data_IF_510135479764
#
_entry.id   IF_510135479764
#
_cell.length_a   1.000
_cell.length_b   1.000
_cell.length_c   1.000
_cell.angle_alpha   90.00
_cell.angle_beta   90.00
_cell.angle_gamma   90.00
#
_symmetry.space_group_name_H-M   'P 1'
#
loop_
_entity.id
_entity.type
_entity.pdbx_description
1 polymer ?
#
# COMPACT_ATOMS: atom_id res chain seq x y z
N UNK A 1 -38.79 53.76 -15.15
CA UNK A 1 -37.66 53.60 -15.07
C UNK A 1 -37.15 52.28 -13.62
N UNK A 2 -38.04 51.79 -13.68
CA UNK A 2 -37.60 50.35 -12.49
C UNK A 2 -37.38 48.96 -12.95
N UNK A 3 -37.85 49.06 -14.34
CA UNK A 3 -38.06 47.07 -14.91
C UNK A 3 -36.61 46.68 -15.42
N UNK A 4 -35.52 47.93 -15.80
CA UNK A 4 -34.06 47.45 -15.60
C UNK A 4 -33.23 47.42 -14.70
N UNK A 5 -33.49 48.02 -13.72
CA UNK A 5 -32.82 47.85 -12.00
C UNK A 5 -32.93 46.24 -11.98
N UNK A 6 -34.22 46.03 -12.01
CA UNK A 6 -34.94 44.77 -11.39
C UNK A 6 -34.55 43.34 -12.57
N UNK A 7 -33.81 43.71 -14.06
CA UNK A 7 -33.72 42.84 -14.69
C UNK A 7 -32.68 42.42 -14.53
N UNK A 8 -31.94 43.48 -14.23
CA UNK A 8 -29.60 43.27 -14.10
C UNK A 8 -29.76 42.49 -12.53
N UNK A 9 -30.60 42.89 -11.24
CA UNK A 9 -30.40 41.64 -9.77
C UNK A 9 -31.05 40.80 -10.50
N UNK A 10 -32.27 40.41 -11.10
CA UNK A 10 -31.80 38.74 -11.35
C UNK A 10 -30.95 37.91 -12.46
N UNK A 11 -30.59 38.79 -13.14
CA UNK A 11 -29.30 38.51 -14.27
C UNK A 11 -27.78 37.79 -12.95
N UNK A 12 -28.08 39.07 -11.94
CA UNK A 12 -26.68 38.61 -10.78
C UNK A 12 -27.05 37.50 -9.96
N UNK A 13 -28.05 37.63 -9.77
CA UNK A 13 -28.68 37.02 -8.98
C UNK A 13 -28.65 35.40 -9.42
N UNK A 14 -28.97 35.23 -10.41
CA UNK A 14 -28.79 34.13 -11.59
C UNK A 14 -27.50 33.64 -11.70
N UNK A 15 -26.59 34.39 -11.60
CA UNK A 15 -24.69 34.30 -12.06
C UNK A 15 -24.60 33.87 -11.00
N UNK A 16 -24.87 34.13 -9.43
CA UNK A 16 -24.13 34.35 -7.92
C UNK A 16 -25.07 32.72 -8.40
N UNK A 17 -25.85 32.39 -8.26
CA UNK A 17 -26.54 31.36 -8.11
C UNK A 17 -25.62 29.67 -8.76
N UNK A 18 -25.49 30.50 -9.88
CA UNK A 18 -25.06 29.32 -10.86
C UNK A 18 -23.38 29.32 -10.50
N UNK A 19 -23.12 30.54 -9.80
CA UNK A 19 -21.49 30.17 -9.41
C UNK A 19 -21.19 29.35 -7.96
N UNK A 20 -22.66 29.60 -7.61
CA UNK A 20 -22.64 28.54 -6.34
C UNK A 20 -22.87 27.69 -6.39
N UNK A 21 -23.59 26.97 -7.45
CA UNK A 21 -23.34 25.72 -7.84
C UNK A 21 -22.50 25.20 -8.51
N UNK A 22 -21.63 25.54 -9.37
CA UNK A 22 -20.46 25.60 -9.71
C UNK A 22 -19.58 25.04 -9.07
N UNK A 23 -19.53 26.05 -7.70
CA UNK A 23 -18.40 26.05 -6.70
C UNK A 23 -18.68 24.44 -5.87
N UNK A 24 -19.84 24.20 -5.55
CA UNK A 24 -20.34 23.51 -4.71
C UNK A 24 -20.27 22.33 -5.53
N UNK A 25 -20.19 21.98 -6.87
CA UNK A 25 -20.16 20.74 -7.63
C UNK A 25 -18.35 20.25 -7.32
N UNK A 26 -17.74 21.06 -7.77
CA UNK A 26 -16.29 21.81 -8.35
C UNK A 26 -15.61 21.00 -5.76
N UNK A 27 -16.44 21.75 -5.61
CA UNK A 27 -15.81 21.15 -3.93
C UNK A 27 -16.26 19.70 -3.87
N UNK A 28 -17.65 19.07 -4.18
CA UNK A 28 -17.80 18.09 -4.15
C UNK A 28 -17.19 16.82 -4.69
N UNK A 29 -16.79 16.74 -6.19
CA UNK A 29 -15.63 16.82 -7.17
C UNK A 29 -14.35 16.48 -6.31
N UNK A 30 -13.47 17.96 -5.49
CA UNK A 30 -12.92 17.78 -4.72
C UNK A 30 -12.56 16.43 -3.81
N UNK A 31 -13.54 16.99 -2.77
CA UNK A 31 -13.81 15.65 -1.38
C UNK A 31 -13.65 14.20 -1.99
N UNK A 32 -14.10 13.77 -3.41
CA UNK A 32 -13.84 12.23 -3.47
C UNK A 32 -12.42 12.08 -4.61
N UNK A 33 -11.95 13.06 -4.68
CA UNK A 33 -10.17 13.53 -4.99
C UNK A 33 -9.43 13.51 -3.88
N UNK A 34 -9.99 13.86 -2.64
CA UNK A 34 -8.75 13.82 -1.76
C UNK A 34 -9.13 12.95 -0.63
N UNK A 35 -10.10 12.00 -0.99
CA UNK A 35 -9.81 10.83 -0.22
C UNK A 35 -9.33 9.50 -0.77
N UNK A 36 -8.01 9.25 -0.12
CA UNK A 36 -6.81 8.30 -0.40
C UNK A 36 -5.98 9.73 -1.23
N UNK A 37 -5.05 10.04 -0.47
CA UNK A 37 -3.62 10.49 -0.61
C UNK A 37 -2.95 8.95 -0.15
N UNK A 38 -3.29 8.24 -0.85
CA UNK A 38 -2.28 6.29 -0.85
C UNK A 38 -0.88 6.55 -0.50
N UNK A 39 -0.55 7.48 -0.45
CA UNK A 39 1.30 7.73 -0.35
C UNK A 39 1.52 6.57 0.72
N UNK A 40 1.94 5.62 0.63
CA UNK A 40 2.07 4.42 1.47
C UNK A 40 1.88 4.47 3.15
N UNK A 41 0.94 4.39 3.40
CA UNK A 41 0.55 5.24 4.70
C UNK A 41 1.62 4.18 5.70
N UNK A 42 2.35 4.93 6.29
CA UNK A 42 3.12 4.52 7.37
C UNK A 42 2.90 3.42 8.34
N UNK A 43 3.47 2.20 8.47
CA UNK A 43 3.36 1.19 9.52
C UNK A 43 4.04 0.39 10.10
N UNK A 44 4.24 -0.28 10.82
CA UNK A 44 4.91 -1.37 11.55
C UNK A 44 4.90 -2.23 11.31
N UNK A 45 6.57 -3.19 11.37
CA UNK A 45 6.11 -4.89 10.93
C UNK A 45 7.11 -5.13 12.21
N UNK A 46 7.24 -6.60 12.63
CA UNK A 46 8.64 -6.36 13.47
C UNK A 46 9.33 -7.37 12.27
N UNK A 47 10.60 -7.47 12.19
CA UNK A 47 11.71 -8.28 11.55
C UNK A 47 11.62 -9.90 12.29
N UNK A 48 12.40 -10.54 11.94
CA UNK A 48 12.92 -12.24 12.49
C UNK A 48 13.87 -11.80 13.33
N UNK A 49 14.34 -11.02 13.96
CA UNK A 49 15.15 -10.62 15.04
C UNK A 49 14.62 -9.83 15.55
N UNK A 50 13.40 -9.46 15.86
CA UNK A 50 12.21 -9.12 16.81
C UNK A 50 12.79 -7.29 16.78
N UNK A 51 13.68 -6.67 15.99
CA UNK A 51 13.53 -5.26 15.70
C UNK A 51 12.25 -5.19 14.95
N UNK A 52 11.60 -3.94 15.94
CA UNK A 52 10.57 -3.57 14.69
C UNK A 52 11.00 -2.00 14.00
N UNK A 53 10.47 -2.03 13.06
CA UNK A 53 10.69 -1.45 11.56
C UNK A 53 9.03 -0.74 11.51
N UNK A 54 9.57 0.81 10.50
CA UNK A 54 8.55 1.21 10.08
C UNK A 54 8.61 1.53 8.06
N UNK A 55 7.86 1.26 7.80
CA UNK A 55 7.69 1.76 6.31
C UNK A 55 8.34 2.96 6.01
N UNK A 56 8.24 3.58 6.93
CA UNK A 56 8.94 5.31 6.61
C UNK A 56 10.38 5.09 6.83
N UNK A 57 10.75 4.56 7.63
CA UNK A 57 12.75 4.03 7.42
C UNK A 57 12.87 4.00 6.01
N UNK A 58 12.33 3.64 4.77
CA UNK A 58 12.48 3.61 3.78
C UNK A 58 12.12 4.38 2.69
N UNK A 59 11.73 5.29 2.74
CA UNK A 59 11.83 6.67 2.26
C UNK A 59 12.86 6.91 1.15
N UNK A 60 12.48 7.59 0.04
CA UNK A 60 13.24 7.41 -0.90
C UNK A 60 14.12 6.75 -1.45
N UNK A 61 13.30 5.22 -1.01
CA UNK A 61 13.42 3.83 -1.86
C UNK A 61 12.39 3.56 -2.91
N UNK A 62 12.23 2.77 -4.02
CA UNK A 62 10.66 2.32 -4.26
C UNK A 62 11.08 0.73 -3.48
N UNK A 63 9.33 0.80 -2.83
CA UNK A 63 9.52 -0.78 -1.72
C UNK A 63 8.86 -1.44 -2.40
N UNK A 64 8.81 -2.63 -2.68
CA UNK A 64 7.76 -4.00 -3.23
C UNK A 64 7.61 -4.45 -1.93
N UNK A 65 6.24 -4.24 -1.43
CA UNK A 65 5.61 -4.84 -0.19
C UNK A 65 4.93 -6.11 -0.82
N UNK A 66 5.23 -7.38 -0.51
CA UNK A 66 4.83 -8.53 -0.15
C UNK A 66 4.43 -8.98 0.87
N UNK A 67 3.22 -8.84 0.74
CA UNK A 67 1.95 -9.86 1.60
C UNK A 67 1.76 -11.20 1.10
N UNK A 68 2.47 -11.99 2.00
CA UNK A 68 2.45 -13.46 1.95
C UNK A 68 2.17 -14.10 3.46
N UNK A 69 2.18 -15.39 2.92
CA UNK A 69 2.41 -16.66 4.13
C UNK A 69 3.10 -17.68 3.46
N UNK A 70 3.72 -18.87 4.74
CA UNK A 70 4.51 -19.94 3.90
C UNK A 70 3.84 -21.04 3.11
N UNK A 71 2.30 -21.12 3.76
CA UNK A 71 1.15 -22.13 2.94
C UNK A 71 0.52 -21.13 1.69
N UNK A 72 0.90 -19.86 1.03
CA UNK A 72 0.48 -19.57 -0.10
C UNK A 72 1.02 -19.60 -0.99
N UNK A 73 1.07 -21.16 -1.65
CA UNK A 73 1.80 -21.41 -3.40
C UNK A 73 1.80 -20.26 -4.15
N UNK A 74 1.16 -19.52 -4.37
CA UNK A 74 1.15 -18.36 -5.61
C UNK A 74 2.33 -17.73 -5.31
N UNK A 75 2.27 -16.80 -3.78
CA UNK A 75 3.38 -16.20 -3.51
C UNK A 75 4.98 -16.55 -3.33
N UNK A 76 5.03 -17.86 -3.46
CA UNK A 76 6.18 -18.82 -3.49
C UNK A 76 6.77 -19.01 -4.77
N UNK A 77 5.81 -18.73 -5.67
CA UNK A 77 6.05 -18.10 -7.06
C UNK A 77 6.24 -17.21 -7.30
N UNK A 78 5.79 -16.32 -6.83
CA UNK A 78 6.16 -14.57 -6.83
C UNK A 78 7.52 -13.92 -6.52
N UNK A 79 7.85 -15.22 -5.48
CA UNK A 79 9.23 -14.61 -4.89
C UNK A 79 10.04 -15.08 -5.91
N UNK A 80 10.12 -16.08 -6.96
CA UNK A 80 11.05 -16.33 -7.79
C UNK A 80 11.46 -14.96 -8.82
N UNK A 81 10.34 -14.77 -8.83
CA UNK A 81 10.58 -13.10 -9.94
C UNK A 81 11.16 -11.92 -8.99
N UNK A 82 10.59 -11.87 -7.72
CA UNK A 82 10.77 -11.18 -6.84
C UNK A 82 12.60 -10.81 -6.89
N UNK A 83 13.15 -11.87 -6.38
CA UNK A 83 14.33 -12.13 -6.63
C UNK A 83 15.16 -11.71 -8.18
N UNK A 84 14.38 -12.06 -9.22
CA UNK A 84 15.14 -11.37 -10.71
C UNK A 84 14.86 -9.82 -10.40
N UNK A 85 13.60 -9.09 -10.07
CA UNK A 85 13.89 -7.73 -9.92
C UNK A 85 15.02 -7.89 -8.89
N UNK A 86 14.84 -7.81 -7.77
CA UNK A 86 16.20 -7.81 -6.74
C UNK A 86 17.24 -7.77 -7.32
N UNK A 87 17.72 -8.25 -7.78
CA UNK A 87 19.08 -8.94 -8.61
C UNK A 87 19.45 -7.47 -9.55
N UNK A 88 18.62 -6.61 -10.28
CA UNK A 88 18.32 -6.49 -11.31
C UNK A 88 18.34 -4.58 -10.86
N UNK A 89 18.41 -4.63 -9.59
CA UNK A 89 18.51 -2.86 -8.71
C UNK A 89 19.44 -3.25 -7.61
N UNK A 90 19.73 -1.69 -7.53
CA UNK A 90 20.41 -1.72 -6.54
C UNK A 90 19.71 -1.41 -5.26
N UNK A 91 20.63 -1.41 -3.92
CA UNK A 91 19.58 -1.59 -2.35
C UNK A 91 19.28 -0.13 -1.88
N UNK A 92 19.76 1.03 -2.93
CA UNK A 92 20.02 1.96 -2.50
C UNK A 92 18.77 2.57 -3.18
N UNK A 93 18.28 2.28 -4.45
CA UNK A 93 16.80 2.23 -5.04
C UNK A 93 15.78 1.38 -4.59
N UNK A 94 16.04 0.04 -4.63
CA UNK A 94 14.64 -0.31 -4.28
C UNK A 94 15.08 -1.17 -3.09
N UNK A 95 14.10 -1.58 -2.53
CA UNK A 95 13.41 -3.08 -1.20
C UNK A 95 12.46 -3.44 -1.22
N UNK A 96 12.68 -4.59 -1.26
CA UNK A 96 11.60 -5.34 -1.13
C UNK A 96 11.61 -6.06 0.28
N UNK A 97 10.24 -6.37 1.10
CA UNK A 97 9.89 -6.23 2.41
C UNK A 97 8.51 -7.16 2.16
N UNK A 98 8.61 -8.74 2.80
CA UNK A 98 8.05 -9.83 2.78
C UNK A 98 7.36 -9.49 4.10
N UNK A 99 6.12 -9.52 4.22
CA UNK A 99 5.59 -9.76 5.75
C UNK A 99 4.80 -10.49 5.29
N UNK A 100 4.76 -11.41 6.32
CA UNK A 100 4.02 -12.52 6.64
C UNK A 100 2.57 -12.31 7.74
N UNK A 101 1.57 -12.73 6.79
CA UNK A 101 0.19 -11.52 7.40
C UNK A 101 -0.60 -13.10 7.93
N UNK A 102 -0.14 -13.90 8.13
CA UNK A 102 -0.98 -14.89 9.08
C UNK A 102 -0.52 -15.38 10.02
N UNK A 103 -1.67 -14.59 11.33
CA UNK A 103 -1.18 -14.38 12.78
C UNK A 103 -0.71 -15.58 12.97
N UNK A 104 -1.13 -16.75 12.28
CA UNK A 104 -0.66 -18.00 13.31
C UNK A 104 0.69 -18.74 12.82
N UNK A 105 1.35 -18.43 12.18
CA UNK A 105 2.32 -18.39 12.04
C UNK A 105 3.23 -17.51 12.87
N UNK A 106 4.96 -18.08 12.85
CA UNK A 106 5.65 -17.69 13.83
C UNK A 106 7.11 -17.66 13.39
N UNK A 107 8.27 -16.71 13.74
CA UNK A 107 9.40 -16.65 13.58
C UNK A 107 10.14 -17.84 12.86
N UNK A 108 10.35 -18.78 13.59
CA UNK A 108 10.85 -20.22 13.49
C UNK A 108 9.87 -20.35 12.01
N UNK A 109 8.99 -20.40 11.50
CA UNK A 109 8.50 -21.30 10.39
C UNK A 109 8.71 -20.49 9.42
N UNK A 110 8.92 -19.45 9.46
CA UNK A 110 8.97 -17.81 8.34
C UNK A 110 10.86 -18.10 8.19
N UNK A 111 11.56 -18.56 9.29
CA UNK A 111 13.50 -18.96 8.61
C UNK A 111 12.99 -20.12 8.26
N UNK A 112 12.74 -21.45 8.59
CA UNK A 112 12.60 -22.60 8.21
C UNK A 112 12.04 -22.71 6.55
N UNK A 113 11.10 -21.88 6.63
CA UNK A 113 10.51 -21.74 4.99
C UNK A 113 11.91 -21.04 3.95
N UNK A 114 12.23 -19.73 4.52
CA UNK A 114 13.29 -19.24 3.78
C UNK A 114 14.59 -20.39 3.85
N UNK A 115 14.84 -20.86 4.36
CA UNK A 115 16.16 -21.92 4.18
C UNK A 115 15.61 -23.20 3.37
N UNK A 116 14.30 -24.07 3.70
CA UNK A 116 13.78 -24.41 2.65
C UNK A 116 13.95 -24.45 1.57
N UNK A 117 13.55 -23.05 0.97
CA UNK A 117 13.17 -22.17 -0.23
C UNK A 117 14.44 -22.31 -1.30
N UNK A 118 15.53 -22.12 -0.57
CA UNK A 118 17.04 -22.06 -0.56
C UNK A 118 17.40 -23.44 -1.23
N UNK A 119 17.60 -24.51 -0.09
CA UNK A 119 17.55 -25.49 -0.51
C UNK A 119 17.03 -26.49 -1.50
N UNK A 120 15.87 -25.89 -1.77
CA UNK A 120 14.39 -26.86 -2.88
C UNK A 120 14.80 -25.85 -4.13
N UNK A 121 15.06 -24.87 -4.21
CA UNK A 121 14.95 -23.69 -5.27
C UNK A 121 16.62 -23.23 -5.90
N UNK A 122 17.36 -23.48 -5.04
CA UNK A 122 18.94 -22.81 -5.41
C UNK A 122 18.82 -21.20 -5.14
N UNK A 123 17.35 -20.52 -4.52
CA UNK A 123 17.14 -19.16 -4.98
C UNK A 123 17.69 -18.83 -3.46
N UNK A 124 18.43 -17.76 -2.70
CA UNK A 124 18.63 -16.92 -1.34
C UNK A 124 17.51 -15.99 -1.57
N UNK A 125 16.70 -15.57 -1.01
CA UNK A 125 15.68 -14.16 -0.46
C UNK A 125 16.44 -13.19 1.02
N UNK A 126 17.16 -13.14 0.24
CA UNK A 126 18.00 -12.18 0.68
C UNK A 126 17.26 -10.84 1.12
N UNK A 127 16.51 -10.30 1.14
CA UNK A 127 15.77 -9.36 1.21
C UNK A 127 15.03 -9.26 2.17
N UNK A 128 14.43 -8.21 2.98
CA UNK A 128 13.98 -7.82 4.49
C UNK A 128 12.93 -9.14 4.21
N UNK A 129 12.44 -9.53 5.43
CA UNK A 129 10.95 -10.38 6.07
C UNK A 129 10.96 -10.12 7.73
N UNK A 130 9.56 -9.38 7.41
CA UNK A 130 9.18 -9.38 8.98
C UNK A 130 7.86 -10.30 9.38
N UNK A 131 7.12 -9.92 10.58
CA UNK A 131 5.86 -10.31 10.48
C UNK A 131 4.85 -9.35 10.90
N UNK A 132 3.41 -9.82 10.49
CA UNK A 132 2.17 -8.69 11.00
C UNK A 132 2.05 -8.65 12.01
N UNK A 133 1.73 -7.66 12.85
CA UNK A 133 1.36 -7.84 14.21
C UNK A 133 -0.44 -7.77 14.19
N UNK A 134 -0.73 -7.56 12.90
CA UNK A 134 -2.52 -7.45 12.81
C UNK A 134 -2.23 -6.02 12.50
N UNK A 135 -1.51 -5.23 12.15
CA UNK A 135 -2.21 -3.78 11.87
C UNK A 135 -1.81 -3.98 10.16
N UNK A 136 -1.23 -4.20 9.79
CA UNK A 136 -0.81 -3.96 8.24
C UNK A 136 -2.10 -5.06 7.22
N UNK A 137 -2.45 -6.31 8.27
CA UNK A 137 -3.91 -6.56 7.85
C UNK A 137 -4.78 -6.14 7.88
N UNK A 138 -5.00 -5.05 8.87
CA UNK A 138 -6.24 -4.40 9.23
C UNK A 138 -6.37 -3.30 8.37
N UNK A 139 -5.13 -2.17 7.93
CA UNK A 139 -4.59 -1.34 7.17
C UNK A 139 -5.64 -1.35 5.68
N UNK A 140 -4.56 -2.66 5.28
CA UNK A 140 -5.15 -2.75 3.71
C UNK A 140 -6.43 -3.61 3.45
N UNK A 141 -7.00 -3.80 4.22
CA UNK A 141 -8.50 -4.04 4.51
C UNK A 141 -8.39 -5.67 3.75
N UNK A 142 -7.21 -6.44 3.77
CA UNK A 142 -7.27 -7.85 2.99
C UNK A 142 -8.51 -8.35 3.90
N UNK A 143 -9.64 -8.80 3.21
CA UNK A 143 -10.74 -9.48 3.27
C UNK A 143 -10.02 -11.02 3.96
N UNK A 144 -10.98 -11.43 4.81
CA UNK A 144 -10.92 -12.87 5.65
C UNK A 144 -11.12 -14.15 4.74
N UNK A 145 -9.58 -14.82 4.03
CA UNK A 145 -9.85 -15.77 3.10
C UNK A 145 -9.46 -15.70 1.83
N UNK A 146 -8.66 -14.57 1.40
CA UNK A 146 -8.12 -14.18 0.41
C UNK A 146 -6.66 -14.69 0.35
N UNK A 147 -6.23 -14.73 -1.20
CA UNK A 147 -4.68 -14.86 -1.03
C UNK A 147 -3.82 -13.72 -1.02
N UNK A 148 -3.25 -13.92 -0.11
CA UNK A 148 -1.92 -12.35 0.03
C UNK A 148 -1.88 -11.75 -1.48
N UNK A 149 -1.71 -10.35 -1.67
CA UNK A 149 -1.79 -9.67 -2.90
C UNK A 149 -0.64 -8.50 -2.28
N UNK A 150 0.39 -8.31 -3.76
CA UNK A 150 1.58 -7.45 -3.63
C UNK A 150 0.61 -6.05 -3.68
N UNK A 151 0.44 -4.84 -2.76
CA UNK A 151 0.14 -3.42 -3.17
C UNK A 151 1.47 -2.77 -3.59
N UNK A 152 1.67 -2.09 -4.79
CA UNK A 152 2.70 -1.65 -4.93
C UNK A 152 2.70 0.02 -4.09
N UNK A 153 3.76 0.60 -3.09
CA UNK A 153 3.66 1.52 -2.41
C UNK A 153 4.51 2.33 -2.90
#
# INVERSE_FOLDING_TARGET
MNRILNSNIKIIVGILVLIIVIAGGIYLSQQNLTGNNDTGEDFEFTLLDGTTKHLSDYRGKVVILDMWATWCSPCQFQMTELKKIYENYSRNDLEIISIDIDSRENVQLVENFRDNFKQQKGIDLNWIFGMDDGSVWKKYQLKSGGIPGTPLV
#
